data_IF_900890054903
#
_entry.id   IF_900890054903
#
_cell.length_a   1.000
_cell.length_b   1.000
_cell.length_c   1.000
_cell.angle_alpha   90.00
_cell.angle_beta   90.00
_cell.angle_gamma   90.00
#
_symmetry.space_group_name_H-M   'P 1'
#
loop_
_entity.id
_entity.type
_entity.pdbx_description
1 polymer ?
#
# COMPACT_ATOMS: atom_id res chain seq x y z
N UNK A 1 -12.97 28.62 6.89
CA UNK A 1 -12.14 27.53 5.92
C UNK A 1 -12.04 26.60 6.66
N UNK A 2 -12.55 25.46 6.68
CA UNK A 2 -11.85 23.92 7.71
C UNK A 2 -10.80 23.82 6.50
N UNK A 3 -10.13 23.22 7.87
CA UNK A 3 -8.74 22.51 8.03
C UNK A 3 -8.45 20.90 6.90
N UNK A 4 -10.14 20.44 6.27
CA UNK A 4 -10.25 19.97 5.74
C UNK A 4 -10.06 20.49 4.25
N UNK A 5 -9.92 21.30 3.91
CA UNK A 5 -9.65 21.87 2.19
C UNK A 5 -7.84 21.77 2.22
N UNK A 6 -6.93 21.62 2.71
CA UNK A 6 -6.01 21.18 2.60
C UNK A 6 -5.61 19.88 2.45
N UNK A 7 -6.56 18.97 2.91
CA UNK A 7 -5.91 17.69 2.63
C UNK A 7 -6.87 16.78 1.35
N UNK A 8 -7.50 17.92 0.89
CA UNK A 8 -8.31 17.22 -0.47
C UNK A 8 -7.50 17.86 -1.68
N UNK A 9 -6.29 18.76 -1.62
CA UNK A 9 -5.56 19.48 -2.92
C UNK A 9 -4.77 18.11 -3.80
N UNK A 10 -4.57 16.94 -2.73
CA UNK A 10 -3.59 15.92 -3.54
C UNK A 10 -4.32 15.05 -4.09
N UNK A 11 -5.48 15.23 -4.44
CA UNK A 11 -6.37 14.31 -5.32
C UNK A 11 -6.39 14.52 -7.01
N UNK A 12 -4.85 14.56 -7.47
CA UNK A 12 -5.23 15.12 -8.55
C UNK A 12 -5.70 13.74 -9.31
N UNK A 13 -6.68 13.57 -10.22
CA UNK A 13 -7.49 12.20 -10.85
C UNK A 13 -6.68 11.18 -10.94
N UNK A 14 -6.85 9.80 -10.49
CA UNK A 14 -6.28 8.75 -10.11
C UNK A 14 -6.30 8.39 -11.61
N UNK A 15 -7.14 9.19 -12.89
CA UNK A 15 -6.95 8.70 -14.04
C UNK A 15 -6.32 9.39 -15.14
N UNK A 16 -5.38 10.63 -14.43
CA UNK A 16 -4.63 11.40 -15.01
C UNK A 16 -2.98 9.88 -15.03
N UNK A 17 -2.83 9.11 -14.16
CA UNK A 17 -1.98 8.43 -13.91
C UNK A 17 -1.35 7.64 -14.89
N UNK A 18 -0.38 8.20 -15.19
CA UNK A 18 0.52 6.88 -16.83
C UNK A 18 1.39 6.09 -15.97
N UNK A 19 0.95 4.82 -16.89
CA UNK A 19 1.67 3.39 -15.96
C UNK A 19 3.46 3.87 -16.60
N UNK A 20 4.08 3.52 -15.65
CA UNK A 20 5.24 3.63 -15.42
C UNK A 20 6.06 4.86 -15.21
N UNK A 21 5.09 5.95 -14.95
CA UNK A 21 5.13 6.82 -14.25
C UNK A 21 5.53 7.35 -12.91
N UNK A 22 6.09 8.57 -11.97
CA UNK A 22 6.24 8.40 -10.87
C UNK A 22 5.12 9.63 -10.38
N UNK A 23 4.08 9.50 -9.26
CA UNK A 23 4.28 10.73 -8.92
C UNK A 23 4.57 10.92 -7.19
N UNK A 24 5.18 12.11 -6.34
CA UNK A 24 5.77 11.98 -4.95
C UNK A 24 4.40 12.47 -4.61
N UNK A 25 3.84 12.33 -3.74
CA UNK A 25 3.01 13.27 -2.55
C UNK A 25 3.77 13.07 -1.28
N UNK A 26 4.01 14.13 -1.14
CA UNK A 26 4.20 14.80 0.21
C UNK A 26 3.64 14.80 1.16
N UNK A 27 3.16 14.10 2.27
CA UNK A 27 2.79 14.45 3.90
C UNK A 27 3.77 15.43 4.24
N UNK A 28 3.34 16.05 4.93
CA UNK A 28 3.87 16.87 5.78
C UNK A 28 5.37 16.66 6.28
N UNK A 29 5.80 15.77 6.42
CA UNK A 29 6.68 15.47 6.84
C UNK A 29 7.53 13.48 6.01
N UNK A 30 6.08 13.20 5.47
CA UNK A 30 6.22 11.70 5.09
C UNK A 30 5.70 11.58 3.53
N UNK A 31 6.57 12.00 2.81
CA UNK A 31 6.36 11.10 1.07
C UNK A 31 5.62 9.29 0.60
N UNK A 32 5.23 10.00 0.02
CA UNK A 32 4.44 8.57 -0.46
C UNK A 32 4.72 8.10 -1.72
N UNK A 33 5.38 7.70 -2.59
CA UNK A 33 5.01 7.25 -3.94
C UNK A 33 3.61 6.68 -4.83
N UNK A 34 3.16 7.09 -5.60
CA UNK A 34 1.97 6.96 -6.06
C UNK A 34 1.84 6.87 -7.55
N UNK A 35 1.87 5.66 -8.27
CA UNK A 35 1.70 5.57 -9.68
C UNK A 35 0.73 4.37 -9.81
N UNK A 36 0.84 3.99 -11.57
CA UNK A 36 0.06 2.59 -12.09
C UNK A 36 0.54 2.17 -12.82
N UNK A 37 0.65 0.42 -12.50
CA UNK A 37 0.88 -0.06 -13.25
C UNK A 37 1.04 -0.64 -14.80
N UNK A 38 1.90 -1.04 -15.18
CA UNK A 38 1.63 -1.32 -16.76
C UNK A 38 0.86 -2.97 -16.80
N UNK A 39 0.53 -3.11 -17.70
CA UNK A 39 -0.24 -3.71 -18.25
C UNK A 39 0.22 -5.28 -17.83
N UNK A 40 1.27 -5.58 -18.49
CA UNK A 40 2.01 -6.45 -18.33
C UNK A 40 2.37 -6.64 -16.46
N UNK A 41 3.05 -6.32 -15.74
CA UNK A 41 3.07 -6.10 -14.44
C UNK A 41 1.82 -6.55 -13.59
N UNK A 42 0.50 -6.27 -14.27
CA UNK A 42 -0.88 -6.38 -13.57
C UNK A 42 -1.52 -8.01 -13.83
N UNK A 43 -0.99 -8.24 -15.30
CA UNK A 43 -0.87 -9.78 -16.22
C UNK A 43 -0.21 -10.65 -15.06
N UNK A 44 1.14 -10.22 -14.71
CA UNK A 44 1.90 -10.94 -13.99
C UNK A 44 0.98 -11.38 -12.68
N UNK A 45 0.66 -10.55 -11.83
CA UNK A 45 0.24 -10.57 -10.58
C UNK A 45 -1.09 -11.39 -10.59
N UNK A 46 -1.98 -11.31 -11.66
CA UNK A 46 -2.91 -12.43 -11.53
C UNK A 46 -2.35 -13.85 -11.88
N UNK A 47 -1.38 -13.87 -12.95
CA UNK A 47 -0.75 -15.07 -12.95
C UNK A 47 -0.38 -15.51 -11.47
N UNK A 48 -0.06 -14.85 -10.82
CA UNK A 48 0.71 -15.50 -9.26
C UNK A 48 -0.35 -15.47 -8.18
N UNK A 49 -1.54 -14.89 -8.21
CA UNK A 49 -2.56 -15.24 -7.53
C UNK A 49 -3.29 -16.96 -8.03
N UNK A 50 -3.44 -16.95 -9.59
CA UNK A 50 -4.28 -17.99 -9.89
C UNK A 50 -2.78 -19.40 -9.53
N UNK A 51 -1.48 -19.27 -9.43
CA UNK A 51 -0.82 -20.10 -9.49
C UNK A 51 -0.92 -20.76 -7.38
N UNK A 52 -1.01 -19.52 -6.73
CA UNK A 52 -1.25 -19.70 -5.35
C UNK A 52 -2.61 -20.47 -5.02
N UNK A 53 -3.63 -19.83 -5.56
CA UNK A 53 -4.81 -20.86 -5.45
C UNK A 53 -5.06 -22.26 -5.46
N UNK A 54 -4.18 -22.36 -6.79
CA UNK A 54 -3.82 -24.18 -7.30
C UNK A 54 -3.10 -24.74 -6.61
N UNK A 55 -2.02 -24.27 -5.60
CA UNK A 55 -1.49 -24.86 -4.49
C UNK A 55 -2.64 -25.97 -3.37
N UNK A 56 -2.23 -27.01 -3.33
CA UNK A 56 -2.68 -27.62 -2.38
C UNK A 56 -2.29 -27.22 -0.61
N UNK A 57 -1.19 -26.76 -0.74
CA UNK A 57 -0.46 -26.66 0.48
C UNK A 57 -0.42 -24.89 0.38
N UNK A 58 -1.11 -24.60 0.08
CA UNK A 58 -0.78 -22.51 0.07
C UNK A 58 -0.63 -22.14 1.17
N UNK A 59 0.68 -21.19 1.79
CA UNK A 59 0.72 -20.44 2.90
C UNK A 59 -0.26 -19.41 2.93
N UNK A 60 -1.01 -19.37 4.08
CA UNK A 60 -2.18 -18.58 4.52
C UNK A 60 -1.08 -16.98 5.30
N UNK A 61 -1.76 -16.12 4.65
CA UNK A 61 -1.03 -15.25 5.60
C UNK A 61 -1.86 -14.45 6.63
N UNK A 62 -3.17 -15.16 6.53
CA UNK A 62 -4.14 -14.51 7.94
C UNK A 62 -4.01 -14.63 8.92
N UNK A 63 -2.94 -15.12 9.80
CA UNK A 63 -2.48 -15.29 11.01
C UNK A 63 -1.16 -14.21 11.63
N UNK A 64 -0.63 -13.51 10.29
CA UNK A 64 0.01 -12.42 10.33
C UNK A 64 -0.47 -11.10 10.04
N UNK A 65 -2.17 -11.06 9.48
CA UNK A 65 -2.49 -9.95 9.32
C UNK A 65 -3.56 -9.33 10.87
N UNK A 66 -3.64 -8.33 11.07
CA UNK A 66 -4.28 -7.40 12.31
C UNK A 66 -5.25 -7.74 12.01
N UNK A 67 -6.15 -7.34 10.61
CA UNK A 67 -7.62 -7.57 10.45
C UNK A 67 -8.13 -9.32 10.57
N UNK A 68 -9.48 -9.18 10.50
CA UNK A 68 -10.33 -10.47 9.79
C UNK A 68 -10.35 -9.86 8.52
N UNK A 69 -9.86 -10.92 7.74
CA UNK A 69 -9.67 -10.53 6.09
C UNK A 69 -10.07 -12.11 5.66
N UNK A 70 -11.18 -12.56 5.07
CA UNK A 70 -11.87 -13.51 4.26
C UNK A 70 -10.46 -14.31 4.05
N UNK A 71 -9.67 -14.34 3.00
CA UNK A 71 -8.55 -15.22 2.34
C UNK A 71 -7.34 -14.47 2.26
N UNK A 72 -6.14 -14.22 2.51
CA UNK A 72 -4.99 -13.84 2.55
C UNK A 72 -3.99 -14.71 1.87
N UNK A 73 -3.47 -15.06 0.73
CA UNK A 73 -2.29 -15.90 0.30
C UNK A 73 -0.69 -15.42 0.20
N UNK A 74 0.09 -16.33 0.32
CA UNK A 74 1.71 -15.84 -0.03
C UNK A 74 1.22 -15.65 -1.34
N UNK A 75 1.78 -15.35 -2.12
CA UNK A 75 2.81 -15.35 -3.41
C UNK A 75 3.88 -15.21 -3.68
N UNK A 76 4.48 -16.06 -4.62
CA UNK A 76 6.14 -16.31 -5.04
C UNK A 76 6.64 -15.52 -5.84
N UNK A 77 7.51 -14.35 -6.04
CA UNK A 77 8.22 -13.62 -7.05
C UNK A 77 9.39 -14.41 -7.61
N UNK A 78 8.67 -15.31 -8.19
CA UNK A 78 9.89 -16.03 -9.27
C UNK A 78 10.79 -15.75 -9.74
N UNK A 79 12.23 -15.86 -9.33
CA UNK A 79 13.40 -15.26 -9.99
C UNK A 79 13.62 -13.83 -9.53
N UNK A 80 12.67 -13.22 -8.33
CA UNK A 80 12.59 -11.72 -7.92
C UNK A 80 12.30 -11.02 -9.16
N UNK A 81 11.47 -11.66 -10.02
CA UNK A 81 11.19 -10.96 -11.04
C UNK A 81 10.48 -9.25 -11.39
N UNK A 82 9.38 -9.81 -10.07
CA UNK A 82 8.43 -8.44 -9.95
C UNK A 82 9.08 -7.42 -9.22
N UNK A 83 9.78 -7.92 -8.10
CA UNK A 83 10.88 -6.78 -7.64
C UNK A 83 11.98 -6.49 -8.72
N UNK A 84 12.64 -6.72 -9.20
CA UNK A 84 13.69 -6.40 -10.22
C UNK A 84 13.58 -5.25 -11.41
N UNK A 85 11.75 -5.75 -11.94
CA UNK A 85 11.79 -5.39 -13.24
C UNK A 85 10.46 -4.32 -13.08
N UNK A 86 9.94 -4.31 -11.63
CA UNK A 86 8.43 -3.50 -11.24
C UNK A 86 8.74 -2.53 -10.32
N UNK A 87 9.21 -2.83 -9.34
CA UNK A 87 9.96 -2.33 -7.73
C UNK A 87 10.70 -1.62 -7.59
N UNK A 88 11.96 -2.38 -8.33
CA UNK A 88 13.63 -1.93 -7.79
C UNK A 88 13.62 -0.33 -7.74
N UNK A 89 13.49 0.56 -9.24
CA UNK A 89 13.64 1.44 -9.57
C UNK A 89 13.33 2.71 -8.96
N UNK A 90 11.39 2.20 -8.17
CA UNK A 90 11.10 3.26 -7.95
C UNK A 90 10.96 3.03 -6.24
N UNK A 91 11.93 1.63 -5.65
CA UNK A 91 11.74 1.53 -4.16
C UNK A 91 13.84 2.67 -4.03
N UNK A 92 14.33 2.65 -5.18
CA UNK A 92 15.62 2.87 -4.96
C UNK A 92 15.48 4.17 -4.68
N UNK A 93 15.02 4.88 -6.16
CA UNK A 93 14.50 6.38 -5.92
C UNK A 93 14.14 6.73 -4.99
N UNK A 94 12.76 5.89 -3.78
CA UNK A 94 12.45 6.67 -3.11
C UNK A 94 13.54 6.86 -1.96
N UNK A 95 14.44 5.07 -1.57
CA UNK A 95 15.32 5.55 -0.52
C UNK A 95 16.25 6.69 -0.84
N UNK A 96 17.11 7.07 -1.59
CA UNK A 96 17.92 8.12 -2.65
C UNK A 96 17.07 9.82 -2.17
N UNK A 97 15.54 9.85 -2.52
CA UNK A 97 15.22 11.02 -2.74
C UNK A 97 14.83 11.40 -1.11
N UNK A 98 14.79 10.21 0.10
CA UNK A 98 13.84 10.64 1.18
C UNK A 98 14.63 9.39 2.28
N UNK A 99 16.10 9.51 2.29
CA UNK A 99 17.10 8.75 3.24
C UNK A 99 16.41 8.87 4.92
N UNK A 100 15.92 9.96 5.26
CA UNK A 100 15.85 10.53 6.63
C UNK A 100 14.32 9.51 6.96
N UNK A 101 12.97 8.94 5.97
CA UNK A 101 12.06 8.74 6.31
C UNK A 101 12.00 6.94 5.78
N UNK A 102 13.34 6.75 5.30
CA UNK A 102 13.36 4.83 5.44
C UNK A 102 13.78 4.62 7.01
N UNK A 103 12.94 4.37 7.59
CA UNK A 103 13.22 3.82 9.26
C UNK A 103 14.35 2.54 9.42
N UNK A 104 15.58 2.85 10.24
CA UNK A 104 16.70 2.08 10.88
C UNK A 104 17.78 1.82 9.32
N UNK A 105 17.84 2.73 8.67
CA UNK A 105 18.99 3.13 8.17
C UNK A 105 19.95 3.68 9.28
N UNK A 106 20.64 2.63 9.42
CA UNK A 106 21.79 3.10 10.46
C UNK A 106 22.82 3.57 9.70
N UNK A 107 23.47 3.97 8.89
CA UNK A 107 24.54 4.30 7.98
C UNK A 107 23.73 5.76 7.54
N UNK A 108 24.16 6.73 7.38
CA UNK A 108 24.29 8.21 7.02
C UNK A 108 25.50 7.85 6.21
N UNK A 109 26.07 6.54 5.39
CA UNK A 109 26.76 6.60 4.67
C UNK A 109 26.06 6.52 3.02
N UNK A 110 25.99 7.69 2.31
CA UNK A 110 25.34 7.11 0.81
C UNK A 110 25.28 6.34 0.19
N UNK A 111 25.36 5.29 0.47
CA UNK A 111 25.42 4.09 -0.36
C UNK A 111 24.36 3.24 0.11
N UNK A 112 23.45 2.98 -1.25
CA UNK A 112 22.47 2.62 -1.54
C UNK A 112 22.61 0.96 -1.36
N UNK A 113 21.67 0.56 -0.16
CA UNK A 113 22.02 -0.46 0.29
C UNK A 113 20.92 -1.06 -0.51
N UNK A 114 21.61 -2.74 -1.05
CA UNK A 114 20.53 -3.41 -2.21
C UNK A 114 19.57 -3.93 -1.13
N UNK A 115 18.33 -3.79 -2.04
CA UNK A 115 16.80 -3.59 -1.24
C UNK A 115 16.71 -5.07 -2.13
N UNK A 116 15.87 -6.15 -1.31
CA UNK A 116 14.91 -7.09 -1.82
C UNK A 116 13.43 -6.89 -1.07
N UNK A 117 12.68 -8.00 -2.10
CA UNK A 117 11.19 -8.21 -1.31
C UNK A 117 11.30 -8.80 -0.38
N UNK A 118 10.72 -9.10 1.07
CA UNK A 118 10.68 -9.63 2.11
C UNK A 118 9.54 -10.54 1.89
N UNK A 119 8.57 -10.10 1.49
CA UNK A 119 7.20 -10.81 1.42
C UNK A 119 6.10 -9.82 0.64
N UNK A 120 5.48 -10.83 0.17
CA UNK A 120 4.63 -10.74 -0.89
C UNK A 120 2.97 -11.29 -0.93
N UNK A 121 1.77 -10.76 -0.91
CA UNK A 121 0.79 -11.23 -0.82
C UNK A 121 -0.14 -10.75 -1.08
N UNK A 122 -1.26 -11.57 -1.62
CA UNK A 122 -3.05 -11.19 -1.96
C UNK A 122 -3.95 -11.40 -0.92
N UNK A 123 -4.73 -9.70 -0.70
CA UNK A 123 -5.77 -10.17 0.27
C UNK A 123 -6.81 -10.20 -0.72
N UNK A 124 -8.07 -10.68 -0.01
CA UNK A 124 -9.30 -11.02 -0.35
C UNK A 124 -10.33 -10.47 0.26
N UNK A 125 -10.85 -9.48 0.48
CA UNK A 125 -11.68 -8.76 1.34
C UNK A 125 -13.10 -8.86 0.80
N UNK A 126 -14.07 -9.43 1.95
CA UNK A 126 -15.26 -9.16 1.70
C UNK A 126 -15.86 -7.85 2.46
N UNK A 127 -17.34 -7.52 1.51
CA UNK A 127 -18.13 -6.33 2.84
C UNK A 127 -18.04 -6.86 4.53
N UNK A 128 -18.31 -5.59 4.95
CA UNK A 128 -17.49 -5.85 6.45
C UNK A 128 -16.07 -5.89 7.26
N UNK A 129 -15.57 -6.49 6.37
CA UNK A 129 -14.32 -6.87 6.68
C UNK A 129 -13.42 -5.66 6.62
N UNK A 130 -12.29 -5.45 8.10
CA UNK A 130 -11.11 -4.01 7.86
C UNK A 130 -9.79 -4.72 8.42
N UNK A 131 -9.02 -4.08 8.14
CA UNK A 131 -7.53 -4.14 8.73
C UNK A 131 -7.34 -2.94 9.84
N UNK A 132 -7.62 -3.12 11.45
CA UNK A 132 -7.43 -2.08 11.77
C UNK A 132 -6.15 -1.67 11.72
N UNK A 133 -5.97 -0.26 12.39
CA UNK A 133 -4.51 0.67 12.33
C UNK A 133 -2.83 -0.50 12.95
N UNK A 134 -2.93 -0.70 11.86
CA UNK A 134 -1.14 -1.27 12.41
C UNK A 134 -0.07 -0.29 11.34
N UNK A 135 1.06 -1.37 11.16
CA UNK A 135 2.33 -0.67 10.48
C UNK A 135 3.40 -2.07 10.56
N UNK A 136 4.41 -1.95 9.50
CA UNK A 136 4.82 -3.24 8.91
C UNK A 136 6.69 -3.39 9.17
N UNK A 137 7.10 -4.65 9.39
CA UNK A 137 8.32 -4.49 9.59
C UNK A 137 9.27 -4.42 8.18
N UNK A 138 9.79 -3.53 7.63
CA UNK A 138 10.79 -3.39 6.99
C UNK A 138 10.93 -1.96 6.74
N UNK A 139 11.46 -1.29 4.97
CA UNK A 139 11.89 -0.33 5.28
C UNK A 139 10.92 0.67 4.42
N UNK A 140 10.41 -0.20 3.02
CA UNK A 140 9.09 0.23 2.35
C UNK A 140 8.38 -0.88 2.52
N UNK A 141 7.26 -0.38 2.16
CA UNK A 141 5.79 -1.02 2.08
C UNK A 141 4.61 -0.94 1.03
N UNK A 142 4.14 -1.68 0.18
CA UNK A 142 3.54 -1.32 -1.30
C UNK A 142 2.06 -1.84 -1.22
N UNK A 143 1.21 -1.31 -1.46
CA UNK A 143 -0.06 -1.58 -1.52
C UNK A 143 -0.65 -1.41 -2.67
N UNK A 144 -1.19 -2.74 -3.53
CA UNK A 144 -1.70 -2.23 -5.11
C UNK A 144 -3.04 -2.69 -5.37
N UNK A 145 -4.19 -2.17 -5.52
CA UNK A 145 -5.31 -2.22 -5.93
C UNK A 145 -5.52 -3.16 -7.11
N UNK A 146 -6.08 -4.16 -6.80
CA UNK A 146 -6.22 -5.21 -8.73
C UNK A 146 -8.15 -5.03 -8.81
N UNK A 147 -8.92 -4.82 -7.31
CA UNK A 147 -10.21 -4.57 -7.72
C UNK A 147 -10.84 -4.18 -6.61
N UNK A 148 -11.90 -3.26 -7.02
CA UNK A 148 -12.82 -2.18 -5.66
C UNK A 148 -13.71 -2.68 -6.18
N UNK A 149 -14.20 -3.21 -5.02
CA UNK A 149 -16.40 -3.19 -5.96
C UNK A 149 -17.08 -2.32 -5.58
N UNK A 150 -16.27 -0.92 -5.03
CA UNK A 150 -17.62 -0.13 -4.50
C UNK A 150 -16.84 1.00 -4.73
N UNK A 151 -18.04 2.24 -4.82
CA UNK A 151 -17.33 3.98 -4.67
C UNK A 151 -17.53 4.66 -4.03
N UNK A 152 -16.63 4.76 -3.53
CA UNK A 152 -16.42 5.96 -1.89
C UNK A 152 -17.41 6.87 -1.90
N UNK A 153 -17.90 7.75 -3.14
CA UNK A 153 -19.25 8.15 -2.58
C UNK A 153 -20.66 7.88 -2.46
N UNK A 154 -19.95 6.53 -3.22
CA UNK A 154 -21.77 5.68 -2.73
C UNK A 154 -21.58 5.34 -1.01
N UNK A 155 -20.55 4.86 -0.81
CA UNK A 155 -20.27 4.29 0.61
C UNK A 155 -20.19 5.38 1.79
N UNK A 156 -20.06 6.98 1.29
CA UNK A 156 -20.64 7.40 2.64
C UNK A 156 -22.13 7.88 2.25
N UNK A 157 -22.92 7.78 1.43
CA UNK A 157 -24.62 7.97 1.63
C UNK A 157 -25.12 6.97 2.25
N UNK A 158 -24.12 5.14 2.26
CA UNK A 158 -24.90 4.59 3.53
C UNK A 158 -25.20 5.05 4.60
N UNK A 159 -26.36 4.54 5.77
CA UNK A 159 -26.63 4.83 6.71
C UNK A 159 -25.18 4.63 8.01
N UNK A 160 -24.77 4.10 7.63
CA UNK A 160 -23.44 3.79 8.76
C UNK A 160 -22.58 4.95 8.56
N UNK A 161 -22.74 5.44 7.40
CA UNK A 161 -21.44 6.97 7.42
C UNK A 161 -22.30 8.21 7.07
N UNK A 162 -23.34 8.52 6.54
CA UNK A 162 -24.12 9.93 6.21
C UNK A 162 -23.83 10.86 7.04
N UNK A 163 -24.08 10.55 8.30
CA UNK A 163 -24.77 11.24 9.44
C UNK A 163 -23.23 11.24 10.02
N UNK A 164 -21.81 11.13 9.00
CA UNK A 164 -20.79 11.06 10.29
C UNK A 164 -19.84 12.39 9.99
N UNK A 165 -19.28 13.64 10.79
CA UNK A 165 -18.64 14.59 10.42
C UNK A 165 -17.43 14.14 9.59
N UNK A 166 -16.90 12.53 9.47
CA UNK A 166 -15.81 12.56 9.07
C UNK A 166 -16.10 10.87 8.50
N UNK A 167 -16.64 10.65 7.63
CA UNK A 167 -17.00 9.57 6.49
C UNK A 167 -15.98 8.78 6.22
N UNK A 168 -15.69 7.64 6.28
CA UNK A 168 -14.25 6.85 6.03
C UNK A 168 -14.41 5.63 5.47
N UNK A 169 -15.97 5.00 5.51
CA UNK A 169 -16.52 3.71 4.96
C UNK A 169 -16.18 3.83 3.54
N UNK A 170 -15.25 2.07 3.13
CA UNK A 170 -14.86 1.26 2.20
C UNK A 170 -13.45 2.31 2.13
N UNK A 171 -12.80 3.33 2.71
CA UNK A 171 -11.58 4.04 2.54
C UNK A 171 -10.50 3.14 2.71
N UNK A 172 -8.84 4.06 2.37
CA UNK A 172 -7.76 3.61 3.32
C UNK A 172 -7.41 4.87 3.58
N UNK A 173 -6.28 4.90 4.91
CA UNK A 173 -6.13 5.91 5.44
C UNK A 173 -4.79 5.52 6.37
N UNK A 174 -3.67 6.80 5.91
CA UNK A 174 -2.97 6.75 6.75
C UNK A 174 -2.77 7.58 7.98
N UNK A 175 -2.15 7.65 8.87
CA UNK A 175 -1.77 7.79 10.19
C UNK A 175 -0.77 8.51 10.78
N UNK A 176 -0.23 9.95 10.80
CA UNK A 176 0.73 10.55 11.13
C UNK A 176 1.27 11.41 11.91
N UNK A 177 2.21 11.83 12.53
CA UNK A 177 2.09 13.32 13.70
C UNK A 177 2.82 14.38 12.58
N UNK A 178 2.13 15.45 13.12
CA UNK A 178 2.29 16.70 12.01
C UNK A 178 3.81 17.14 12.89
N UNK A 179 4.29 18.28 12.51
CA UNK A 179 5.69 19.10 13.12
C UNK A 179 5.35 19.68 14.56
N UNK A 180 3.71 19.63 14.99
CA UNK A 180 3.06 20.08 16.41
C UNK A 180 2.98 19.07 17.32
N UNK A 181 3.61 17.70 17.09
CA UNK A 181 2.89 16.37 17.55
C UNK A 181 1.48 16.02 17.55
N UNK A 182 0.86 16.36 16.73
CA UNK A 182 -0.76 16.22 16.17
C UNK A 182 -0.72 14.65 15.64
N UNK A 183 -1.47 13.88 16.02
CA UNK A 183 -1.88 12.73 14.98
C UNK A 183 -2.92 13.20 13.87
N UNK A 184 -2.65 13.27 12.82
CA UNK A 184 -3.37 13.12 11.43
C UNK A 184 -3.55 12.09 10.73
N UNK A 185 -4.93 12.30 9.99
CA UNK A 185 -4.55 11.34 8.65
C UNK A 185 -5.08 12.22 7.23
N UNK A 186 -4.68 11.21 7.02
CA UNK A 186 -4.90 10.95 5.27
C UNK A 186 -5.37 10.05 4.37
N UNK A 187 -6.46 10.67 3.95
CA UNK A 187 -7.82 9.67 3.48
C UNK A 187 -7.40 9.52 2.28
N UNK A 188 -7.71 7.72 1.67
CA UNK A 188 -7.11 7.95 0.11
C UNK A 188 -8.43 6.93 0.11
N UNK A 189 -9.61 7.87 -0.63
CA UNK A 189 -10.86 7.44 -0.82
C UNK A 189 -11.05 6.22 -1.98
N UNK A 190 -11.36 5.27 -1.68
CA UNK A 190 -11.22 4.04 -2.87
C UNK A 190 -12.45 3.91 -4.19
N UNK A 191 -11.90 3.78 -4.72
CA UNK A 191 -12.51 4.23 -6.06
C UNK A 191 -12.43 3.21 -7.27
N UNK A 192 -13.04 2.39 -8.07
CA UNK A 192 -12.50 1.33 -9.26
C UNK A 192 -11.55 1.89 -10.29
N UNK A 193 -11.46 3.53 -10.38
CA UNK A 193 -10.39 4.26 -11.02
C UNK A 193 -8.78 4.18 -10.77
N UNK A 194 -9.08 3.90 -9.28
CA UNK A 194 -7.93 3.16 -8.85
C UNK A 194 -7.31 1.83 -8.95
N UNK A 195 -7.95 1.04 -9.43
CA UNK A 195 -7.32 -0.67 -9.97
C UNK A 195 -6.58 -0.33 -10.91
N UNK A 196 -5.16 -0.99 -10.54
CA UNK A 196 -3.87 -1.03 -10.97
C UNK A 196 -2.67 -0.06 -10.79
N UNK A 197 -3.43 0.86 -9.66
CA UNK A 197 -2.78 1.96 -9.14
C UNK A 197 -1.82 1.02 -7.84
N UNK A 198 -0.41 1.66 -7.64
CA UNK A 198 0.18 1.45 -6.16
C UNK A 198 0.58 2.68 -5.87
N UNK A 199 0.65 2.38 -4.33
CA UNK A 199 1.46 3.53 -3.37
C UNK A 199 2.62 2.28 -2.85
N UNK A 200 3.74 3.06 -2.46
CA UNK A 200 4.68 2.96 -2.02
C UNK A 200 5.20 3.87 -0.81
N UNK A 201 5.37 3.11 0.53
CA UNK A 201 5.72 4.07 1.45
C UNK A 201 6.21 3.27 2.59
N UNK A 202 7.03 4.04 3.73
CA UNK A 202 8.27 3.58 4.59
C UNK A 202 6.85 2.36 5.17
N UNK A 203 7.51 1.35 5.60
CA UNK A 203 7.07 0.64 6.50
C UNK A 203 6.32 0.73 7.92
N UNK A 204 7.48 1.83 8.16
CA UNK A 204 6.50 1.96 9.89
C UNK A 204 5.23 3.09 10.00
N UNK A 205 4.89 3.51 8.68
CA UNK A 205 4.15 4.54 8.54
C UNK A 205 2.46 3.82 8.77
N UNK A 206 1.60 4.08 9.56
CA UNK A 206 0.81 3.32 10.01
C UNK A 206 -0.21 3.97 9.71
N UNK A 207 -1.41 2.45 9.24
CA UNK A 207 -2.11 3.10 8.17
C UNK A 207 -3.44 1.91 8.68
N UNK A 208 -4.75 2.12 7.91
CA UNK A 208 -5.81 1.00 8.09
C UNK A 208 -6.94 1.38 6.91
N UNK A 209 -7.54 -0.12 6.93
CA UNK A 209 -8.24 -0.12 5.98
C UNK A 209 -9.59 -0.11 6.14
N UNK A 210 -11.13 0.68 5.90
CA UNK A 210 -12.18 0.74 6.43
C UNK A 210 -12.85 -0.71 5.62
N UNK A 211 -13.87 -1.28 6.17
CA UNK A 211 -14.89 -1.89 5.71
C UNK A 211 -15.59 -1.08 4.30
N UNK A 212 -16.03 -1.56 3.62
CA UNK A 212 -17.24 -1.69 2.34
C UNK A 212 -18.25 -2.47 2.67
N UNK A 213 -19.36 -1.84 2.52
CA UNK A 213 -20.62 -2.18 3.01
C UNK A 213 -21.55 -3.14 1.85
N UNK A 214 -21.94 -2.35 0.92
CA UNK A 214 -22.88 -2.52 -0.12
C UNK A 214 -22.29 -2.57 -1.75
N UNK A 215 -21.73 -4.18 -1.34
CA UNK A 215 -21.11 -4.94 -2.59
C UNK A 215 -20.89 -6.42 -2.24
N UNK A 216 -21.39 -7.64 -2.81
CA UNK A 216 -21.04 -9.28 -2.88
C UNK A 216 -19.60 -9.25 -3.56
N UNK A 217 -19.17 -8.01 -3.93
CA UNK A 217 -17.70 -8.44 -4.85
C UNK A 217 -16.94 -8.11 -3.45
N UNK A 218 -15.16 -9.06 -3.84
CA UNK A 218 -13.81 -8.66 -3.32
C UNK A 218 -13.45 -7.50 -3.71
N UNK A 219 -13.02 -6.94 -2.86
CA UNK A 219 -11.94 -5.75 -2.51
C UNK A 219 -10.70 -6.70 -2.79
N UNK A 220 -9.81 -6.71 -3.79
CA UNK A 220 -8.15 -7.48 -3.99
C UNK A 220 -7.48 -6.87 -3.71
N UNK A 221 -6.30 -6.70 -3.04
CA UNK A 221 -5.67 -5.93 -3.13
C UNK A 221 -3.88 -7.02 -2.99
N UNK A 222 -2.87 -6.59 -4.04
CA UNK A 222 -1.43 -7.30 -3.48
C UNK A 222 -0.82 -6.03 -2.38
N UNK A 223 -0.09 -6.56 -1.29
CA UNK A 223 0.79 -5.92 -0.53
C UNK A 223 2.44 -6.46 -0.50
N UNK A 224 2.94 -5.67 0.09
CA UNK A 224 4.43 -6.17 0.31
C UNK A 224 5.41 -5.57 1.03
N UNK A 225 6.48 -6.08 1.08
CA UNK A 225 7.38 -4.94 2.08
C UNK A 225 9.15 -5.69 1.45
N UNK A 226 9.58 -4.57 1.57
CA UNK A 226 10.80 -4.55 1.29
C UNK A 226 11.81 -3.78 2.25
N UNK A 227 13.02 -4.84 2.29
CA UNK A 227 14.10 -4.66 3.05
C UNK A 227 15.46 -4.57 2.83
N UNK A 228 16.32 -4.06 3.53
CA UNK A 228 17.81 -3.84 3.12
C UNK A 228 18.25 -5.45 3.08
N UNK A 229 19.05 -5.91 2.24
CA UNK A 229 19.59 -7.16 2.50
C UNK A 229 20.66 -7.43 3.72
N UNK A 230 20.98 -8.13 4.32
CA UNK A 230 21.30 -8.19 5.48
C UNK A 230 22.78 -8.47 4.92
N UNK A 231 23.57 -8.85 3.47
CA UNK A 231 24.54 -9.11 3.21
C UNK A 231 25.21 -8.37 3.17
N UNK A 232 24.59 -7.32 2.89
CA UNK A 232 25.22 -5.81 2.55
C UNK A 232 25.69 -5.31 3.82
N UNK A 233 25.52 -5.78 5.06
CA UNK A 233 25.93 -5.69 6.33
C UNK A 233 27.00 -6.07 6.53
N UNK A 234 27.23 -6.87 6.20
CA UNK A 234 28.51 -7.90 6.29
C UNK A 234 29.99 -7.49 5.69
N UNK A 235 29.92 -6.49 5.13
CA UNK A 235 31.30 -6.11 4.41
C UNK A 235 31.51 -4.79 5.13
N UNK A 236 31.18 -4.53 6.66
CA UNK A 236 31.22 -3.22 7.24
C UNK A 236 31.90 -3.77 8.58
N UNK A 237 31.62 -4.92 8.89
CA UNK A 237 31.85 -4.64 10.62
C UNK A 237 33.72 -5.87 10.06
#
# INVERSE_FOLDING_TARGET
MSHYDDILHGMEEWSNLKAGKWETWDLPNIPIIRSRLPKPAIDFVWKKIEEAQEEEDYQSMKKNLVGNITESLELQDTDDYFFRHILKDTAEHYVESFPTNCSKNPFSDNKIKELYMKSFWVNFSQKHEFNPVHDHNGVLSFVIWLKIPTKWQEQHQLPISLDSNLPCASNFQFFYSDIFGSTRGMVVEMDPMMEGCILMFPSILQHQVYPFYDSDGYRISISGNLCFDPKAFKDML
#
